data_IF_888827417779
#
_entry.id   IF_888827417779
#
_cell.length_a   1.000
_cell.length_b   1.000
_cell.length_c   1.000
_cell.angle_alpha   90.00
_cell.angle_beta   90.00
_cell.angle_gamma   90.00
#
_symmetry.space_group_name_H-M   'P 1'
#
loop_
_entity.id
_entity.type
_entity.pdbx_description
1 polymer ?
#
# COMPACT_ATOMS: atom_id res chain seq x y z
N UNK A 1 -6.49 -14.03 5.39
CA UNK A 1 -5.35 -13.52 5.43
C UNK A 1 -4.41 -14.21 5.03
N UNK A 2 -3.30 -13.54 3.91
CA UNK A 2 -1.92 -14.70 3.81
C UNK A 2 -0.96 -13.79 4.78
N UNK A 3 -0.11 -14.42 5.48
CA UNK A 3 1.21 -13.95 5.86
C UNK A 3 2.50 -14.06 5.58
N UNK A 4 2.90 -13.24 5.35
CA UNK A 4 4.57 -13.17 4.52
C UNK A 4 5.55 -12.77 5.59
N UNK A 5 6.59 -13.39 5.44
CA UNK A 5 7.80 -13.31 6.24
C UNK A 5 8.99 -13.79 5.51
N UNK A 6 9.86 -12.72 5.50
CA UNK A 6 11.17 -12.26 4.49
C UNK A 6 12.35 -12.87 5.01
N UNK A 7 12.32 -13.89 6.04
CA UNK A 7 13.46 -14.62 6.95
C UNK A 7 13.65 -13.46 8.32
N UNK A 8 13.21 -13.32 8.53
CA UNK A 8 13.19 -12.62 9.94
C UNK A 8 13.62 -13.01 10.98
N UNK A 9 14.78 -12.31 11.68
CA UNK A 9 15.61 -12.61 12.80
C UNK A 9 15.14 -12.42 14.10
N UNK A 10 14.31 -11.79 14.35
CA UNK A 10 13.87 -11.36 14.92
C UNK A 10 12.70 -12.46 15.76
N UNK A 11 11.91 -12.00 16.85
CA UNK A 11 10.67 -12.93 17.58
C UNK A 11 9.21 -12.90 16.22
N UNK A 12 9.25 -12.36 15.42
CA UNK A 12 8.07 -12.27 14.15
C UNK A 12 7.85 -14.17 13.61
N UNK A 13 8.71 -14.86 14.09
CA UNK A 13 7.93 -16.04 13.99
C UNK A 13 7.49 -16.66 14.90
N UNK A 14 7.55 -16.38 15.97
CA UNK A 14 6.82 -16.61 17.72
C UNK A 14 5.37 -16.34 16.90
N UNK A 15 5.57 -14.90 16.63
CA UNK A 15 4.17 -13.99 16.56
C UNK A 15 2.87 -14.73 14.84
N UNK A 16 3.68 -14.94 13.92
CA UNK A 16 2.80 -15.77 13.02
C UNK A 16 2.46 -17.10 13.53
N UNK A 17 3.45 -17.93 14.25
CA UNK A 17 2.72 -19.17 14.33
C UNK A 17 1.66 -19.27 15.28
N UNK A 18 1.35 -18.33 16.43
CA UNK A 18 0.05 -18.24 16.72
C UNK A 18 -0.93 -17.63 16.05
N UNK A 19 -0.81 -16.62 15.10
CA UNK A 19 -1.83 -16.42 14.32
C UNK A 19 -2.42 -17.47 13.28
N UNK A 20 -1.16 -18.64 12.83
CA UNK A 20 -1.50 -19.40 12.25
C UNK A 20 -2.52 -20.83 11.91
N UNK A 21 -3.16 -20.76 13.34
CA UNK A 21 -4.44 -21.76 14.00
C UNK A 21 -5.42 -20.82 13.53
N UNK A 22 -5.69 -18.97 13.37
CA UNK A 22 -6.76 -18.29 12.85
C UNK A 22 -7.20 -18.65 11.62
N UNK A 23 -8.75 -18.94 11.53
CA UNK A 23 -9.55 -19.42 10.56
C UNK A 23 -9.79 -18.56 9.40
N UNK A 24 -9.44 -17.50 9.94
CA UNK A 24 -9.06 -16.18 8.55
C UNK A 24 -7.52 -16.19 8.44
N UNK A 25 -6.24 -17.21 8.44
CA UNK A 25 -5.58 -17.11 7.63
C UNK A 25 -5.25 -18.31 7.02
N UNK A 26 -5.13 -18.05 5.48
CA UNK A 26 -5.25 -19.16 4.53
C UNK A 26 -4.60 -19.17 3.98
N UNK A 27 -3.14 -18.68 4.49
CA UNK A 27 -1.40 -19.34 4.20
C UNK A 27 -0.58 -18.43 5.25
N UNK A 28 0.74 -19.23 5.21
CA UNK A 28 1.72 -19.00 6.23
C UNK A 28 2.91 -18.83 5.27
N UNK A 29 3.15 -18.08 5.16
CA UNK A 29 4.75 -18.55 3.72
C UNK A 29 5.81 -17.72 4.14
N UNK A 30 6.80 -18.38 4.59
CA UNK A 30 8.16 -18.15 4.96
C UNK A 30 9.00 -18.06 4.19
N UNK A 31 10.01 -16.99 3.73
CA UNK A 31 11.55 -17.47 3.30
C UNK A 31 12.42 -18.19 3.78
N UNK A 32 13.72 -18.81 3.28
CA UNK A 32 14.55 -19.49 3.83
C UNK A 32 15.54 -18.48 3.75
N UNK A 33 15.41 -17.42 2.98
CA UNK A 33 16.36 -16.12 2.98
C UNK A 33 15.91 -15.43 2.37
N UNK A 34 16.71 -13.90 3.31
CA UNK A 34 16.04 -12.66 2.92
C UNK A 34 15.69 -12.29 1.35
N UNK A 35 14.94 -11.38 0.73
CA UNK A 35 15.10 -10.76 -0.30
C UNK A 35 15.25 -9.63 -0.66
N UNK A 36 15.47 -8.82 0.48
CA UNK A 36 15.39 -7.72 0.58
C UNK A 36 14.40 -6.41 -0.19
N UNK A 37 13.56 -6.94 -0.48
CA UNK A 37 12.71 -6.25 -1.72
C UNK A 37 11.16 -6.63 -1.09
N UNK A 38 10.41 -5.42 -0.27
CA UNK A 38 9.10 -5.76 0.13
C UNK A 38 8.03 -6.24 -1.09
N UNK A 39 8.78 -5.70 -2.74
CA UNK A 39 7.91 -5.76 -3.60
C UNK A 39 8.07 -7.52 -4.24
N UNK A 40 8.58 -7.97 -3.93
CA UNK A 40 8.94 -9.65 -3.72
C UNK A 40 7.89 -10.23 -3.00
N UNK A 41 7.56 -9.93 -1.90
CA UNK A 41 6.37 -10.49 -1.12
C UNK A 41 5.10 -10.07 -1.18
N UNK A 42 4.92 -8.86 -1.97
CA UNK A 42 3.59 -8.25 -2.57
C UNK A 42 3.44 -9.49 -3.95
N UNK A 43 4.20 -9.26 -4.68
CA UNK A 43 3.80 -10.42 -5.50
C UNK A 43 3.57 -11.68 -5.47
N UNK A 44 4.27 -12.47 -3.99
CA UNK A 44 4.02 -13.93 -3.86
C UNK A 44 2.99 -13.30 -3.05
N UNK A 45 2.09 -12.63 -2.37
CA UNK A 45 0.76 -12.28 -1.23
C UNK A 45 -0.14 -12.09 -2.38
N UNK A 46 0.18 -11.11 -3.83
CA UNK A 46 -0.89 -11.05 -4.90
C UNK A 46 -1.23 -12.56 -5.25
N UNK A 47 -0.83 -13.00 -5.90
CA UNK A 47 -0.21 -14.67 -6.52
C UNK A 47 -1.06 -15.63 -5.89
N UNK A 48 -1.10 -15.35 -3.94
CA UNK A 48 -2.07 -16.62 -3.41
C UNK A 48 -3.08 -16.14 -3.04
N UNK A 49 -3.48 -14.67 -3.61
CA UNK A 49 -4.47 -13.96 -3.31
C UNK A 49 -6.10 -14.70 -3.87
N UNK A 50 -6.88 -15.11 -3.27
CA UNK A 50 -8.23 -15.20 -3.86
C UNK A 50 -9.62 -14.44 -4.18
N UNK A 51 -9.40 -13.36 -3.06
CA UNK A 51 -10.22 -12.13 -3.00
C UNK A 51 -10.16 -11.54 -4.62
N UNK A 52 -11.42 -10.84 -4.50
CA UNK A 52 -11.44 -9.78 -5.62
C UNK A 52 -10.61 -8.24 -5.46
N UNK A 53 -10.63 -8.14 -4.19
CA UNK A 53 -10.28 -7.09 -3.65
C UNK A 53 -8.74 -7.44 -2.94
N UNK A 54 -8.07 -6.38 -2.87
CA UNK A 54 -6.50 -6.57 -1.93
C UNK A 54 -6.01 -5.80 -1.52
N UNK A 55 -5.86 -5.80 -0.21
CA UNK A 55 -5.24 -4.79 1.04
C UNK A 55 -3.67 -5.66 0.98
N UNK A 56 -2.57 -4.74 0.97
CA UNK A 56 -1.65 -4.83 1.29
C UNK A 56 -1.27 -4.01 2.36
N UNK A 57 -0.96 -5.12 3.71
CA UNK A 57 -1.02 -4.55 4.94
C UNK A 57 0.41 -4.29 5.47
N UNK A 58 1.13 -3.41 5.90
CA UNK A 58 2.87 -3.84 5.94
C UNK A 58 2.76 -3.94 7.08
N UNK A 59 3.32 -5.09 7.90
CA UNK A 59 3.79 -4.86 9.29
C UNK A 59 4.01 -3.98 10.39
N UNK A 60 4.70 -2.64 10.43
CA UNK A 60 4.65 -1.82 10.76
C UNK A 60 3.39 -0.64 10.69
N UNK A 61 2.81 -0.81 9.89
CA UNK A 61 1.59 0.42 10.01
C UNK A 61 0.39 -0.30 10.40
N UNK A 62 -0.85 0.55 10.94
CA UNK A 62 -2.23 0.30 11.51
C UNK A 62 -3.52 0.79 10.60
N UNK A 63 -4.29 0.40 10.64
CA UNK A 63 -5.72 0.69 10.25
C UNK A 63 -6.86 0.83 11.28
N UNK A 64 -7.80 1.74 11.28
CA UNK A 64 -8.69 1.93 11.93
C UNK A 64 -9.83 0.95 11.20
N UNK A 65 -10.38 0.24 12.17
CA UNK A 65 -11.35 -0.93 12.35
C UNK A 65 -12.67 -0.87 10.91
N UNK A 66 -12.93 0.16 10.45
CA UNK A 66 -13.50 0.71 9.62
C UNK A 66 -13.26 0.81 8.20
N UNK A 67 -11.15 1.01 8.13
CA UNK A 67 -10.90 1.11 6.71
C UNK A 67 -11.21 0.20 5.90
N UNK A 68 -11.58 -0.96 6.02
CA UNK A 68 -11.50 -1.75 5.00
C UNK A 68 -13.11 -2.22 4.42
N UNK A 69 -14.35 -1.44 5.21
CA UNK A 69 -15.21 -1.66 5.41
C UNK A 69 -15.50 0.24 3.98
N UNK A 70 -15.21 1.47 4.64
CA UNK A 70 -14.91 1.91 3.56
C UNK A 70 -14.35 1.76 2.58
N UNK A 71 -13.49 1.28 2.39
CA UNK A 71 -12.29 1.02 1.08
C UNK A 71 -13.05 0.21 0.21
N UNK A 72 -13.85 -0.95 0.65
CA UNK A 72 -14.91 -2.00 -0.34
C UNK A 72 -15.58 -1.14 -0.31
N UNK A 73 -16.47 -0.08 0.29
CA UNK A 73 -17.31 0.06 -0.09
C UNK A 73 -17.18 1.20 -1.24
N UNK A 74 -15.91 2.39 -1.24
CA UNK A 74 -16.30 3.07 -2.18
C UNK A 74 -15.27 2.40 -3.40
N UNK A 75 -14.94 1.49 -3.67
CA UNK A 75 -14.39 0.71 -4.63
C UNK A 75 -15.56 -0.01 -5.53
N UNK A 76 -16.36 -0.19 -4.81
CA UNK A 76 -17.99 -0.85 -5.43
C UNK A 76 -18.60 0.46 -5.61
N UNK A 77 -18.91 1.15 -5.69
CA UNK A 77 -19.76 2.29 -5.42
C UNK A 77 -18.98 3.18 -7.13
N UNK A 78 -17.70 3.13 -7.67
CA UNK A 78 -17.08 3.07 -8.92
C UNK A 78 -16.34 1.73 -9.51
N UNK A 79 -17.31 1.28 -10.27
CA UNK A 79 -17.07 -0.26 -10.88
C UNK A 79 -15.51 0.20 -12.19
N UNK A 80 -14.95 1.17 -12.28
CA UNK A 80 -14.05 1.69 -13.17
C UNK A 80 -12.87 1.70 -12.05
N UNK A 81 -12.76 1.70 -11.14
CA UNK A 81 -12.18 2.21 -10.28
C UNK A 81 -10.75 1.42 -10.42
N UNK A 82 -9.74 1.03 -10.47
CA UNK A 82 -8.52 0.02 -10.66
C UNK A 82 -8.35 0.01 -9.03
N UNK A 83 -7.98 0.89 -7.53
CA UNK A 83 -7.85 1.03 -6.61
C UNK A 83 -8.50 2.86 -6.01
N UNK A 84 -9.20 2.76 -5.01
CA UNK A 84 -8.71 3.61 -3.63
C UNK A 84 -7.95 3.50 -2.95
N UNK A 85 -7.23 4.88 -2.26
CA UNK A 85 -6.50 5.00 -1.23
C UNK A 85 -7.15 6.13 -0.35
N UNK A 86 -6.86 5.83 1.37
CA UNK A 86 -7.38 6.82 2.08
C UNK A 86 -6.28 7.47 2.30
N UNK A 87 -6.08 8.60 3.15
CA UNK A 87 -5.43 9.83 4.32
C UNK A 87 -4.77 8.15 5.03
N UNK A 88 -3.71 8.78 5.91
CA UNK A 88 -2.85 8.27 6.84
C UNK A 88 -2.79 9.44 8.01
N UNK A 89 -3.06 8.85 8.97
CA UNK A 89 -2.32 9.75 10.53
C UNK A 89 -0.15 8.93 10.15
N UNK A 90 0.48 9.84 10.74
CA UNK A 90 1.45 9.58 10.75
C UNK A 90 1.18 9.01 12.31
N UNK A 91 2.43 8.53 12.50
CA UNK A 91 2.38 7.63 13.97
C UNK A 91 3.94 7.53 14.45
N UNK A 92 4.66 7.54 15.60
CA UNK A 92 5.97 7.05 16.00
C UNK A 92 6.10 5.44 15.98
N UNK A 93 6.86 5.08 16.93
CA UNK A 93 7.51 3.56 16.88
C UNK A 93 6.26 3.04 18.54
N UNK A 94 5.66 3.85 19.10
CA UNK A 94 4.89 3.71 20.41
C UNK A 94 3.70 3.85 19.73
N UNK A 95 3.19 4.23 18.49
CA UNK A 95 1.82 4.37 18.14
C UNK A 95 0.73 5.43 18.50
N UNK A 96 1.90 6.53 18.70
CA UNK A 96 1.31 8.19 19.00
C UNK A 96 1.58 8.85 17.78
N UNK A 97 0.29 9.61 17.55
CA UNK A 97 0.10 10.60 16.59
C UNK A 97 1.19 11.75 16.73
N UNK A 98 1.55 11.71 15.29
CA UNK A 98 2.57 12.62 14.93
C UNK A 98 1.99 13.50 14.52
N UNK A 99 2.09 15.31 14.67
CA UNK A 99 1.70 16.35 13.59
C UNK A 99 2.77 16.57 11.90
N UNK A 100 3.35 15.69 12.05
CA UNK A 100 3.44 14.80 10.18
C UNK A 100 2.60 14.51 9.31
N UNK A 101 2.49 15.37 8.02
CA UNK A 101 1.70 14.83 7.50
C UNK A 101 1.37 14.94 6.08
N UNK A 102 1.56 14.09 5.43
CA UNK A 102 1.58 13.53 3.63
C UNK A 102 0.56 14.06 2.62
N UNK A 103 -0.43 13.72 3.35
CA UNK A 103 -1.27 13.75 2.75
C UNK A 103 -2.05 15.12 2.66
N UNK A 104 -1.53 16.16 1.28
CA UNK A 104 -1.39 17.32 0.93
C UNK A 104 -2.75 18.10 0.06
N UNK A 105 -4.12 17.60 0.89
CA UNK A 105 -5.08 18.05 0.52
C UNK A 105 -5.60 19.56 1.02
N UNK A 106 -6.23 20.37 0.04
CA UNK A 106 -6.68 21.82 0.02
C UNK A 106 -7.54 21.57 0.78
N UNK A 107 -7.97 22.94 0.86
CA UNK A 107 -9.21 22.89 1.95
C UNK A 107 -10.48 22.70 0.92
N UNK A 108 -9.97 22.84 -0.45
CA UNK A 108 -11.20 22.53 -1.02
C UNK A 108 -11.63 21.05 -1.14
N UNK A 109 -10.59 20.02 -0.96
CA UNK A 109 -10.70 18.43 -1.21
C UNK A 109 -11.25 18.20 0.28
N UNK A 110 -10.92 18.67 1.20
CA UNK A 110 -11.23 18.30 2.69
C UNK A 110 -12.80 18.70 2.61
N UNK A 111 -13.05 19.67 2.34
CA UNK A 111 -14.55 20.19 1.86
C UNK A 111 -15.86 19.44 0.95
N UNK A 112 -15.13 18.51 0.06
CA UNK A 112 -16.01 18.04 -0.42
C UNK A 112 -17.28 17.13 -0.16
N UNK A 113 -18.18 17.43 -1.18
CA UNK A 113 -19.27 16.99 -0.20
C UNK A 113 -19.44 15.51 -0.04
N UNK A 114 -18.36 14.65 -0.73
CA UNK A 114 -18.63 13.40 -0.11
C UNK A 114 -17.50 12.74 0.34
N UNK A 115 -16.20 13.94 0.29
CA UNK A 115 -15.12 13.09 1.03
C UNK A 115 -14.28 12.48 -0.13
N UNK A 116 -14.35 12.22 -1.20
CA UNK A 116 -14.29 11.50 -2.36
C UNK A 116 -13.78 12.29 -3.66
N UNK A 117 -12.18 11.93 -3.97
CA UNK A 117 -11.85 12.73 -5.41
C UNK A 117 -12.06 11.30 -5.89
N UNK A 118 -12.76 11.56 -7.49
CA UNK A 118 -12.67 10.73 -8.59
C UNK A 118 -11.91 10.78 -10.00
N UNK A 119 -10.69 10.09 -10.07
CA UNK A 119 -9.92 10.68 -11.66
C UNK A 119 -10.05 9.56 -12.19
N UNK A 120 -9.49 9.66 -13.93
CA UNK A 120 -9.00 9.15 -15.12
C UNK A 120 -8.03 8.78 -14.72
N UNK A 121 -7.40 7.37 -14.34
CA UNK A 121 -6.19 6.87 -14.36
C UNK A 121 -4.65 7.41 -15.39
N UNK A 122 -4.84 7.45 -15.82
CA UNK A 122 -3.91 8.37 -17.28
C UNK A 122 -4.16 10.31 -16.75
N UNK A 123 -5.01 10.43 -16.39
CA UNK A 123 -4.53 12.04 -15.88
C UNK A 123 -4.01 12.42 -14.90
N UNK A 124 -4.80 11.00 -13.46
CA UNK A 124 -3.76 10.79 -12.56
C UNK A 124 -2.35 10.67 -12.47
N UNK A 125 -1.47 9.78 -13.07
CA UNK A 125 -0.90 9.73 -13.82
C UNK A 125 0.11 10.86 -13.96
N UNK A 126 -0.37 11.73 -14.85
CA UNK A 126 0.41 12.82 -15.64
C UNK A 126 0.20 13.62 -15.10
N UNK A 127 -0.91 13.99 -14.00
CA UNK A 127 -0.49 15.46 -13.06
C UNK A 127 -0.25 15.53 -11.95
N UNK A 128 -0.52 13.74 -11.55
CA UNK A 128 -0.04 13.56 -10.18
C UNK A 128 1.62 12.30 -9.87
N UNK A 129 1.26 11.40 -10.53
CA UNK A 129 1.99 10.24 -10.34
C UNK A 129 3.20 10.36 -10.93
N UNK A 130 3.54 11.67 -12.47
CA UNK A 130 4.67 11.87 -12.79
C UNK A 130 5.53 12.68 -12.29
N UNK A 131 5.25 13.39 -10.96
CA UNK A 131 5.76 14.20 -10.02
C UNK A 131 6.58 13.95 -9.01
N UNK A 132 6.12 13.18 -8.60
CA UNK A 132 6.08 12.30 -7.25
C UNK A 132 4.61 11.33 -6.87
N UNK A 133 5.32 10.20 -6.35
CA UNK A 133 4.78 9.12 -5.79
C UNK A 133 3.81 9.92 -4.17
N UNK A 134 2.33 9.87 -4.68
CA UNK A 134 1.76 10.41 -3.72
C UNK A 134 0.70 9.66 -2.94
N UNK A 135 0.91 8.11 -3.25
CA UNK A 135 0.41 6.70 -2.28
C UNK A 135 1.75 6.61 -1.74
N UNK A 136 2.07 7.00 -0.97
CA UNK A 136 3.10 7.13 0.02
C UNK A 136 3.52 6.03 0.77
N UNK A 137 2.29 5.38 1.26
CA UNK A 137 1.87 4.51 2.05
C UNK A 137 0.83 2.63 1.09
N UNK A 138 1.20 2.08 0.80
CA UNK A 138 0.71 0.75 0.91
C UNK A 138 -0.60 0.56 1.58
N UNK A 139 -0.43 0.53 2.85
CA UNK A 139 -1.49 -0.18 3.87
C UNK A 139 -2.56 1.11 3.79
N UNK A 140 -2.63 2.16 2.97
CA UNK A 140 -3.72 2.72 2.90
C UNK A 140 -4.57 2.65 1.44
N UNK A 141 -4.00 1.50 0.62
CA UNK A 141 -4.91 1.36 -0.51
C UNK A 141 -5.63 0.21 -0.66
N UNK A 142 -6.58 -0.09 -1.44
CA UNK A 142 -7.19 -1.34 -1.59
C UNK A 142 -7.16 -1.15 -3.32
N UNK A 143 -7.05 -2.65 -3.86
CA UNK A 143 -7.19 -2.62 -5.53
C UNK A 143 -7.92 -3.88 -5.53
N UNK A 144 -7.93 -3.25 -6.72
CA UNK A 144 -8.77 -4.47 -7.46
C UNK A 144 -8.00 -6.11 -8.36
N UNK A 145 -8.50 -7.22 -7.75
CA UNK A 145 -6.92 -7.91 -8.30
C UNK A 145 -7.19 -8.44 -9.89
N UNK A 146 -8.69 -8.12 -10.44
CA UNK A 146 -8.73 -8.00 -12.03
C UNK A 146 -7.63 -7.27 -12.54
N UNK A 147 -7.97 -5.77 -11.92
CA UNK A 147 -6.76 -4.80 -12.63
C UNK A 147 -5.14 -5.31 -12.74
N UNK A 148 -4.75 -5.62 -11.16
CA UNK A 148 -3.79 -5.90 -11.50
C UNK A 148 -3.08 -6.99 -12.16
N UNK A 149 -3.80 -8.41 -12.82
CA UNK A 149 -3.98 -9.25 -13.64
C UNK A 149 -4.33 -8.71 -15.22
N UNK A 150 -3.87 -7.01 -15.31
CA UNK A 150 -3.96 -7.13 -16.57
C UNK A 150 -2.79 -6.06 -16.72
N UNK A 151 -1.77 -5.88 -15.40
CA UNK A 151 -0.84 -5.31 -16.06
C UNK A 151 0.39 -6.21 -16.76
N UNK A 152 1.00 -5.04 -17.90
CA UNK A 152 2.07 -6.65 -18.51
C UNK A 152 3.50 -5.82 -17.73
N UNK A 153 3.55 -5.23 -17.84
CA UNK A 153 5.24 -4.61 -16.46
C UNK A 153 5.10 -4.84 -15.65
N UNK A 154 5.52 -6.17 -15.12
CA UNK A 154 5.46 -6.70 -13.75
C UNK A 154 7.30 -6.26 -13.01
N UNK A 155 7.94 -5.24 -13.87
CA UNK A 155 9.21 -4.76 -12.98
C UNK A 155 9.38 -3.91 -11.92
N UNK A 156 8.69 -3.69 -11.74
CA UNK A 156 8.15 -3.17 -10.20
C UNK A 156 8.77 -4.15 -8.79
N UNK A 157 8.27 -5.28 -9.06
CA UNK A 157 8.86 -6.55 -8.53
C UNK A 157 10.14 -6.51 -8.21
N UNK A 158 10.65 -6.25 -9.46
CA UNK A 158 12.58 -6.97 -9.00
C UNK A 158 12.95 -5.45 -8.70
N UNK A 159 12.55 -4.44 -8.35
CA UNK A 159 12.96 -2.87 -7.55
C UNK A 159 13.17 -3.31 -6.08
N UNK A 160 14.06 -2.01 -5.55
CA UNK A 160 14.32 -2.27 -4.03
C UNK A 160 13.74 -1.21 -3.34
N UNK A 161 13.70 0.16 -4.20
CA UNK A 161 12.96 1.27 -3.18
C UNK A 161 11.60 1.89 -3.72
N UNK A 162 11.95 2.22 -5.29
CA UNK A 162 10.65 3.10 -5.52
C UNK A 162 9.72 1.96 -6.12
N UNK A 163 9.42 0.15 -6.14
CA UNK A 163 8.34 -0.38 -6.67
C UNK A 163 7.06 -0.12 -6.55
N UNK A 164 6.78 0.49 -5.73
CA UNK A 164 5.44 0.55 -5.40
C UNK A 164 4.79 1.51 -5.56
N UNK A 165 5.93 2.87 -6.41
CA UNK A 165 5.65 4.17 -7.08
C UNK A 165 4.92 3.43 -8.61
N UNK A 166 5.76 2.71 -8.98
CA UNK A 166 5.71 2.20 -10.63
C UNK A 166 4.44 0.85 -10.36
N UNK A 167 4.13 0.45 -9.61
CA UNK A 167 3.02 -0.08 -9.12
C UNK A 167 1.82 0.27 -9.22
N UNK A 168 1.79 1.35 -8.71
CA UNK A 168 0.62 2.50 -8.68
C UNK A 168 0.51 3.14 -9.79
N UNK A 169 1.70 3.41 -10.77
CA UNK A 169 1.81 3.84 -12.36
C UNK A 169 0.81 2.81 -13.08
N UNK A 170 1.23 1.83 -13.15
CA UNK A 170 0.73 0.69 -13.81
C UNK A 170 -1.03 0.12 -13.03
N UNK A 171 -1.13 0.16 -11.97
CA UNK A 171 -2.68 0.08 -11.53
C UNK A 171 -3.39 1.30 -11.95
N UNK A 172 -2.78 2.76 -12.12
CA UNK A 172 -3.76 3.69 -12.60
C UNK A 172 -3.71 3.56 -14.40
N UNK A 173 -3.37 2.89 -14.75
CA UNK A 173 -3.59 2.53 -16.28
C UNK A 173 -4.01 1.45 -16.56
N UNK A 174 -5.13 1.09 -15.61
CA UNK A 174 -6.00 0.24 -15.40
C UNK A 174 -7.31 0.19 -15.43
N UNK A 175 -7.55 1.55 -14.92
CA UNK A 175 -8.93 2.03 -14.37
C UNK A 175 -8.53 3.83 -13.96
N UNK A 176 -9.59 3.70 -13.08
CA UNK A 176 -9.79 5.06 -12.38
C UNK A 176 -9.33 4.88 -11.18
N UNK A 177 -8.68 6.33 -10.64
CA UNK A 177 -8.06 6.34 -9.43
C UNK A 177 -8.74 6.75 -8.15
N UNK A 178 -9.26 6.07 -6.86
CA UNK A 178 -10.67 7.19 -6.28
C UNK A 178 -9.71 7.61 -4.84
N UNK A 179 -9.68 8.51 -4.73
CA UNK A 179 -8.65 9.39 -3.29
C UNK A 179 -10.32 10.02 -2.30
N UNK A 180 -9.66 9.28 -1.14
CA UNK A 180 -10.89 9.26 -0.21
C UNK A 180 -9.98 10.27 0.88
N UNK A 181 -10.38 11.48 1.49
CA UNK A 181 -10.25 12.34 2.02
C UNK A 181 -10.45 12.19 3.30
N UNK A 182 -10.42 11.00 4.17
CA UNK A 182 -10.34 10.41 5.44
C UNK A 182 -9.19 9.99 5.91
N UNK A 183 -8.77 10.00 7.03
CA UNK A 183 -7.62 9.09 7.10
C UNK A 183 -8.23 7.99 8.08
N UNK A 184 -7.83 7.00 7.71
CA UNK A 184 -8.22 5.31 8.11
C UNK A 184 -7.28 4.45 8.41
N UNK A 185 -5.89 5.09 7.93
CA UNK A 185 -4.89 3.95 7.86
C UNK A 185 -3.54 5.01 8.89
N UNK A 186 -2.72 4.14 9.98
CA UNK A 186 -1.57 4.87 10.58
C UNK A 186 -0.54 3.98 9.56
N UNK A 187 0.46 5.62 8.78
CA UNK A 187 1.83 4.95 8.78
C UNK A 187 2.43 5.49 9.87
N UNK A 188 3.63 4.78 10.09
CA UNK A 188 4.52 4.43 11.14
C UNK A 188 5.81 5.07 10.47
N UNK A 189 6.47 5.92 11.11
CA UNK A 189 7.29 6.60 11.00
C UNK A 189 8.82 6.09 11.98
N UNK A 190 9.18 5.80 11.51
CA UNK A 190 10.78 5.02 12.11
C UNK A 190 12.05 5.26 11.28
N UNK A 191 13.03 5.32 12.29
CA UNK A 191 14.29 5.85 11.89
C UNK A 191 15.21 5.11 11.08
N UNK A 192 14.79 3.33 10.55
CA UNK A 192 15.49 2.48 10.42
C UNK A 192 14.58 2.06 8.90
N UNK A 193 13.91 2.96 8.40
CA UNK A 193 12.89 2.32 7.23
C UNK A 193 13.58 2.05 5.30
N UNK A 194 13.41 1.28 4.96
CA UNK A 194 13.89 1.26 3.62
C UNK A 194 14.52 2.26 2.95
N UNK A 195 13.03 3.55 3.00
CA UNK A 195 13.22 4.60 2.20
C UNK A 195 14.23 5.58 2.59
N UNK A 196 14.52 5.45 4.17
CA UNK A 196 15.55 6.13 4.53
C UNK A 196 17.03 5.59 4.29
N UNK A 197 17.60 4.53 4.11
CA UNK A 197 18.50 3.84 3.91
C UNK A 197 19.00 4.10 2.27
N UNK A 198 18.12 3.87 1.40
CA UNK A 198 17.99 3.97 -0.22
C UNK A 198 18.37 5.69 -0.26
N UNK A 199 17.55 6.75 0.43
CA UNK A 199 18.25 8.34 0.27
C UNK A 199 19.75 8.40 0.69
N UNK A 200 20.39 7.70 1.86
CA UNK A 200 21.10 7.43 2.33
C UNK A 200 22.03 7.18 1.51
N UNK A 201 22.11 5.98 1.10
CA UNK A 201 22.88 5.71 -0.22
C UNK A 201 23.32 5.50 -1.39
N UNK A 202 21.88 6.82 -1.68
CA UNK A 202 21.37 7.59 -3.24
C UNK A 202 21.31 6.18 -4.41
N UNK A 203 20.74 5.03 -3.38
CA UNK A 203 20.39 4.16 -4.56
C UNK A 203 18.69 3.97 -5.00
N UNK A 204 18.22 4.80 -3.95
CA UNK A 204 17.14 4.60 -4.28
C UNK A 204 16.55 5.86 -5.72
N UNK A 205 17.41 7.24 -5.41
CA UNK A 205 17.19 7.84 -6.93
C UNK A 205 18.02 7.19 -8.44
N UNK A 206 18.30 6.34 -8.55
CA UNK A 206 18.86 5.39 -9.72
C UNK A 206 17.39 4.55 -9.73
N UNK A 207 16.49 4.48 -8.93
CA UNK A 207 15.42 3.53 -9.74
C UNK A 207 14.42 4.03 -9.61
N UNK A 208 14.32 6.19 -9.34
CA UNK A 208 13.30 6.78 -9.53
C UNK A 208 14.02 7.61 -10.74
#
# INVERSE_FOLDING_TARGET
IILLDDASTDDSMSILNHYKTNSRVTHLEINSVNTGSPFAQWQKGISLSRGKYIWIAESDDAAESSFLEKSVSVVNQYPRASFCFLGSHCIDEKGNQLSTDFDRWTSKQLRHPHNIGVFDGEDYIKHNLYWRNYIYNASGVVFRKQCFEQIKDLSCFSMRYSGDWLFWIEMAKQGMVVEVYEKLNKFRLHNVSTTKKGQKTGDGVRED
#
